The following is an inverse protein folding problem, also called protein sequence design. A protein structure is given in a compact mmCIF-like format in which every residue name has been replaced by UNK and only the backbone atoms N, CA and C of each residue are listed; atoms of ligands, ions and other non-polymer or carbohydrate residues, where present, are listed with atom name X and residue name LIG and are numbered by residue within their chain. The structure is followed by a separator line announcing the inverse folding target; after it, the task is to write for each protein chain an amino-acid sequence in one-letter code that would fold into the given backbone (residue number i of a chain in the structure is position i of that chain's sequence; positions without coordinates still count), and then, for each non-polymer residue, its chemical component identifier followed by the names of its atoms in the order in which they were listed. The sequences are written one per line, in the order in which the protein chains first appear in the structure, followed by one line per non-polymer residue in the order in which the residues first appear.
data_IF_065861460850
#
_entry.id   IF_065861460850
#
_cell.length_a   1.000
_cell.length_b   1.000
_cell.length_c   1.000
_cell.angle_alpha   90.00
_cell.angle_beta   90.00
_cell.angle_gamma   90.00
#
_symmetry.space_group_name_H-M   'P 1'
#
loop_
_entity.id
_entity.type
_entity.pdbx_description
1 polymer ?
#
# COMPACT_ATOMS: atom_id res chain seq x y z
N UNK A 1 9.10 10.81 6.01
CA UNK A 1 8.82 9.44 5.07
C UNK A 1 7.50 10.61 3.96
N UNK A 2 8.04 9.91 2.51
CA UNK A 2 7.03 10.19 1.65
C UNK A 2 6.76 9.14 0.45
N UNK A 3 5.96 8.99 0.55
CA UNK A 3 5.38 7.28 -0.49
C UNK A 3 4.99 8.16 -1.57
N UNK A 4 4.90 7.44 -3.15
CA UNK A 4 4.21 7.53 -4.12
C UNK A 4 2.72 7.65 -3.65
N UNK A 5 1.90 8.48 -3.81
CA UNK A 5 0.57 8.51 -3.97
C UNK A 5 -0.23 7.49 -3.96
N UNK A 6 0.34 6.40 -4.98
CA UNK A 6 -0.90 4.95 -5.20
C UNK A 6 -0.23 4.19 -4.20
N UNK A 7 0.58 4.14 -3.52
CA UNK A 7 1.37 3.48 -2.41
C UNK A 7 0.65 3.77 -1.57
N UNK A 8 0.68 4.70 -1.29
CA UNK A 8 0.15 5.65 0.31
C UNK A 8 -1.30 4.97 -0.21
N UNK A 9 -2.14 5.58 -0.66
CA UNK A 9 -3.20 5.09 -1.31
C UNK A 9 -3.82 3.32 -0.62
N UNK A 10 -2.81 2.85 -1.09
CA UNK A 10 -2.91 1.26 -1.02
C UNK A 10 -2.75 0.99 0.20
N UNK A 11 -1.68 1.31 1.17
CA UNK A 11 -0.99 1.18 2.51
C UNK A 11 -2.59 1.41 3.63
N UNK A 12 -3.04 2.53 3.10
CA UNK A 12 -3.91 2.93 3.94
C UNK A 12 -5.11 2.00 4.23
N UNK A 13 -5.45 2.10 2.94
CA UNK A 13 -6.64 0.90 2.73
C UNK A 13 -6.54 -0.06 3.23
N UNK A 14 -5.11 -1.01 3.06
CA UNK A 14 -5.06 -2.33 3.56
C UNK A 14 -4.75 -2.75 4.96
N UNK A 15 -3.93 -1.66 5.47
CA UNK A 15 -3.51 -1.64 7.05
C UNK A 15 -4.65 -1.16 8.12
N UNK A 16 -4.90 -0.15 7.50
CA UNK A 16 -5.92 0.91 8.57
C UNK A 16 -7.27 0.60 8.36
N UNK A 17 -7.42 0.53 7.42
CA UNK A 17 -9.22 0.00 6.67
C UNK A 17 -9.36 -1.36 6.84
N UNK A 18 -8.27 -1.94 6.91
CA UNK A 18 -8.41 -4.00 6.37
C UNK A 18 -9.23 -4.36 5.26
N UNK A 19 -8.51 -3.18 4.40
CA UNK A 19 -9.93 -3.89 3.01
C UNK A 19 -9.37 -4.92 2.72
N UNK A 20 -9.85 -5.71 1.74
CA UNK A 20 -9.24 -6.81 1.06
C UNK A 20 -9.11 -6.57 -0.16
N UNK A 21 -7.68 -7.03 -0.69
CA UNK A 21 -7.70 -6.80 -1.91
C UNK A 21 -8.16 -6.26 -3.16
N UNK A 22 -9.11 -7.75 -3.24
CA UNK A 22 -10.31 -7.32 -3.84
C UNK A 22 -11.21 -6.27 -4.67
N UNK A 23 -11.29 -6.00 -2.69
CA UNK A 23 -12.50 -4.58 -2.25
C UNK A 23 -11.72 -3.45 -3.18
N UNK A 24 -10.27 -3.19 -2.74
CA UNK A 24 -9.19 -2.13 -3.18
C UNK A 24 -9.52 -2.31 -4.40
N UNK A 25 -9.29 -3.28 -5.17
CA UNK A 25 -9.17 -3.63 -6.73
C UNK A 25 -10.09 -2.51 -7.21
N UNK A 26 -11.44 -2.95 -6.78
CA UNK A 26 -12.46 -2.49 -7.27
C UNK A 26 -12.75 -1.31 -6.99
N UNK A 27 -12.24 -0.50 -5.52
CA UNK A 27 -12.20 1.00 -5.41
C UNK A 27 -11.51 1.57 -6.47
N UNK A 28 -9.97 0.80 -6.86
CA UNK A 28 -9.02 1.82 -7.24
C UNK A 28 -9.05 1.67 -9.03
N UNK A 29 -10.02 0.57 -9.31
CA UNK A 29 -9.50 -0.10 -10.51
C UNK A 29 -8.58 -0.44 -10.91
N UNK A 30 -7.87 -1.19 -9.93
CA UNK A 30 -6.45 -1.99 -10.57
C UNK A 30 -7.07 -2.90 -10.47
N UNK A 31 -5.83 -3.83 -10.48
CA UNK A 31 -5.30 -5.02 -10.75
C UNK A 31 -4.56 -5.70 -9.15
N UNK A 32 -5.43 -6.79 -8.84
CA UNK A 32 -5.14 -6.96 -7.42
C UNK A 32 -3.29 -7.47 -7.13
N UNK A 33 -2.85 -7.76 -8.54
CA UNK A 33 -1.34 -7.99 -8.25
C UNK A 33 -0.52 -7.05 -8.57
N UNK A 34 -1.18 -6.01 -8.60
CA UNK A 34 -0.37 -4.38 -8.81
C UNK A 34 -0.53 -3.97 -7.50
N UNK A 35 -1.59 -3.77 -6.57
CA UNK A 35 -1.80 -3.88 -4.90
C UNK A 35 -1.30 -4.19 -4.57
N UNK A 36 -1.03 -5.75 -4.81
CA UNK A 36 -0.08 -6.62 -3.74
C UNK A 36 1.68 -5.82 -4.20
N UNK A 37 1.85 -5.69 -4.92
CA UNK A 37 3.55 -4.57 -5.57
C UNK A 37 3.48 -3.81 -4.50
N UNK A 38 2.46 -2.73 -4.78
CA UNK A 38 2.15 -1.44 -4.53
C UNK A 38 2.42 -1.76 -2.24
N UNK A 39 1.99 -2.45 -2.05
CA UNK A 39 1.40 -2.79 -0.54
C UNK A 39 2.96 -3.31 -0.32
N UNK A 40 3.92 -3.75 -0.74
CA UNK A 40 5.08 -4.35 -0.47
C UNK A 40 6.16 -3.29 -0.58
N UNK A 41 6.00 -2.71 -1.43
CA UNK A 41 7.00 -1.26 -1.39
C UNK A 41 6.72 -0.18 -0.52
N UNK A 42 5.69 0.07 0.07
CA UNK A 42 5.02 0.98 0.70
C UNK A 42 5.39 0.56 2.17
N UNK A 43 5.53 -0.36 2.66
CA UNK A 43 5.79 -1.25 4.04
C UNK A 43 7.36 -1.54 3.65
N UNK A 44 7.97 -1.95 2.78
CA UNK A 44 9.28 -1.83 2.58
C UNK A 44 9.95 -0.82 3.27
N UNK A 45 9.16 0.74 2.12
CA UNK A 45 10.07 1.90 2.94
C UNK A 45 9.78 2.34 4.19
N UNK A 46 8.53 1.65 4.43
CA UNK A 46 8.17 2.30 5.91
C UNK A 46 9.29 1.88 7.05
N UNK A 47 9.29 0.37 6.91
CA UNK A 47 10.51 -0.13 7.92
C UNK A 47 12.07 0.53 7.46
N UNK A 48 12.28 0.64 6.51
CA UNK A 48 13.65 1.59 6.38
C UNK A 48 13.59 2.48 6.69
N UNK A 49 12.77 3.33 7.17
CA UNK A 49 12.74 4.64 7.52
C UNK A 49 12.53 4.46 9.12
N UNK A 50 11.82 3.72 9.51
CA UNK A 50 11.82 3.14 11.06
C UNK A 50 13.16 2.70 11.64
N UNK A 51 14.03 2.10 11.24
CA UNK A 51 14.87 1.03 11.36
C UNK A 51 16.43 2.33 11.25
N UNK A 52 16.08 3.23 10.41
CA UNK A 52 17.68 4.10 9.76
C UNK A 52 17.19 5.73 9.91
N UNK A 53 16.11 5.70 11.11
CA UNK A 53 15.84 6.88 11.87
C UNK A 53 16.76 7.48 12.57
#
# INVERSE_FOLDING_TARGET
LTLPEKQRIVFNLRYYDELEYEEIARVLDSKVETLKVNYHYAKDKIKEYILNR
#
